data_IF_273343682133
#
_entry.id   IF_273343682133
#
_cell.length_a   1.000
_cell.length_b   1.000
_cell.length_c   1.000
_cell.angle_alpha   90.00
_cell.angle_beta   90.00
_cell.angle_gamma   90.00
#
_symmetry.space_group_name_H-M   'P 1'
#
loop_
_entity.id
_entity.type
_entity.pdbx_description
1 polymer ?
#
# COMPACT_ATOMS: atom_id res chain seq x y z
N UNK A 1 17.11 -8.52 0.62
CA UNK A 1 17.17 -7.48 0.47
C UNK A 1 15.08 -6.94 0.27
N UNK A 2 14.31 -6.91 1.06
CA UNK A 2 13.14 -6.50 0.92
C UNK A 2 13.16 -4.89 0.75
N UNK A 3 13.12 -4.73 -0.28
CA UNK A 3 12.44 -3.15 -0.78
C UNK A 3 10.88 -3.22 -0.37
N UNK A 4 10.77 -2.53 0.14
CA UNK A 4 9.61 -1.47 -0.51
C UNK A 4 8.74 -1.23 0.79
N UNK A 5 8.44 0.47 0.75
CA UNK A 5 7.47 0.91 1.50
C UNK A 5 6.17 -0.22 2.67
N UNK A 6 6.05 0.59 3.73
CA UNK A 6 4.89 -0.59 4.56
C UNK A 6 4.20 -1.10 3.79
N UNK A 7 4.64 -2.59 3.32
CA UNK A 7 3.78 -3.69 2.69
C UNK A 7 3.46 -4.63 3.19
N UNK A 8 2.45 -5.32 2.62
CA UNK A 8 1.82 -6.30 3.43
C UNK A 8 2.81 -7.72 3.39
N UNK A 9 3.61 -7.60 2.57
CA UNK A 9 4.29 -8.73 2.56
C UNK A 9 5.89 -7.70 3.93
N UNK A 10 6.03 -6.62 4.11
CA UNK A 10 6.91 -6.15 5.06
C UNK A 10 6.63 -6.33 7.12
N UNK A 11 5.28 -6.25 7.23
CA UNK A 11 4.43 -6.65 7.76
C UNK A 11 4.09 -7.91 8.29
N UNK A 12 3.87 -9.07 7.28
CA UNK A 12 3.97 -10.34 7.39
C UNK A 12 5.87 -11.39 8.27
N UNK A 13 6.75 -10.02 7.17
CA UNK A 13 7.95 -10.77 7.48
C UNK A 13 8.61 -10.12 9.28
N UNK A 14 7.96 -9.37 9.77
CA UNK A 14 8.26 -8.52 11.10
C UNK A 14 7.86 -9.47 11.66
N UNK A 15 6.27 -9.71 11.92
CA UNK A 15 5.13 -10.63 11.92
C UNK A 15 6.07 -12.26 12.43
N UNK A 16 6.26 -12.49 11.49
CA UNK A 16 6.87 -13.77 11.15
C UNK A 16 7.99 -13.86 12.22
N UNK A 17 9.44 -12.88 12.07
CA UNK A 17 10.16 -12.58 12.47
C UNK A 17 10.23 -12.65 14.63
N UNK A 18 9.26 -11.87 14.86
CA UNK A 18 8.84 -11.37 16.09
C UNK A 18 8.75 -12.83 16.16
N UNK A 19 8.01 -14.07 16.10
CA UNK A 19 7.66 -15.17 15.98
C UNK A 19 8.38 -16.13 16.05
N UNK A 20 9.45 -16.31 15.97
CA UNK A 20 10.68 -16.95 15.59
C UNK A 20 11.57 -16.17 16.22
N UNK A 21 11.84 -15.00 16.74
CA UNK A 21 13.01 -14.66 17.74
C UNK A 21 14.30 -14.49 16.15
N UNK A 22 13.76 -13.88 15.14
CA UNK A 22 14.72 -14.14 14.55
C UNK A 22 14.87 -12.49 14.16
N UNK A 23 16.52 -11.70 13.97
CA UNK A 23 16.81 -10.55 13.81
C UNK A 23 16.41 -10.12 12.30
N UNK A 24 15.83 -8.87 12.12
CA UNK A 24 15.20 -8.38 10.43
C UNK A 24 15.68 -7.13 9.91
N UNK A 25 16.30 -7.22 8.82
CA UNK A 25 17.08 -5.74 8.33
C UNK A 25 15.79 -5.69 7.20
N UNK A 26 14.99 -4.33 7.96
CA UNK A 26 14.19 -3.75 6.61
C UNK A 26 14.68 -2.32 6.03
N UNK A 27 14.85 -2.24 4.36
CA UNK A 27 15.54 -1.26 3.79
C UNK A 27 14.32 -0.84 3.10
N UNK A 28 13.67 0.81 2.74
CA UNK A 28 12.90 1.45 1.97
C UNK A 28 13.76 2.46 1.44
N UNK A 29 13.31 2.88 -0.28
CA UNK A 29 13.83 3.88 -0.77
C UNK A 29 12.30 4.52 -1.45
N UNK A 30 12.40 5.71 -1.40
CA UNK A 30 11.25 6.74 -1.59
C UNK A 30 11.83 7.98 -2.64
N UNK A 31 12.22 7.53 -4.27
CA UNK A 31 12.75 8.31 -5.34
C UNK A 31 14.50 8.69 -4.65
N UNK A 32 14.94 9.84 -4.50
CA UNK A 32 16.20 9.98 -3.71
C UNK A 32 16.37 9.70 -2.10
N UNK A 33 14.93 9.42 -1.35
CA UNK A 33 15.54 9.01 0.14
C UNK A 33 15.08 7.32 -0.05
N UNK A 34 16.01 7.36 1.28
CA UNK A 34 15.82 5.93 1.67
C UNK A 34 16.67 5.83 3.48
N UNK A 35 15.42 4.82 4.00
CA UNK A 35 15.35 4.58 5.31
C UNK A 35 16.35 2.88 5.47
N UNK A 36 16.50 2.25 6.61
CA UNK A 36 16.90 1.45 7.04
C UNK A 36 16.68 1.03 8.24
N UNK A 37 15.89 -0.05 8.42
CA UNK A 37 15.27 -0.05 10.17
C UNK A 37 15.71 -1.65 10.55
N UNK A 38 16.66 -1.74 11.58
CA UNK A 38 16.79 -2.88 12.09
C UNK A 38 16.21 -3.70 12.82
N UNK A 39 15.61 -4.60 13.52
CA UNK A 39 15.10 -5.16 14.31
C UNK A 39 15.31 -5.71 15.02
N UNK A 40 16.43 -6.20 16.28
CA UNK A 40 16.52 -6.70 16.82
C UNK A 40 16.04 -7.49 18.12
N UNK A 41 15.70 -8.84 18.54
CA UNK A 41 14.68 -9.43 19.17
C UNK A 41 15.15 -8.73 20.54
N UNK A 42 14.05 -8.47 21.41
CA UNK A 42 14.27 -8.27 23.15
C UNK A 42 15.02 -6.77 23.19
N UNK A 43 15.53 -6.43 22.20
CA UNK A 43 15.91 -4.96 22.17
C UNK A 43 15.93 -3.65 21.79
N UNK A 44 15.42 -3.91 20.13
CA UNK A 44 14.89 -2.70 19.34
C UNK A 44 12.85 -3.18 19.40
N UNK A 45 12.43 -2.00 18.99
CA UNK A 45 10.58 -2.30 18.85
C UNK A 45 10.94 -2.97 17.70
N UNK A 46 9.53 -3.89 17.36
CA UNK A 46 8.82 -4.15 16.01
C UNK A 46 8.81 -2.97 14.60
N UNK A 47 8.68 -3.53 13.40
CA UNK A 47 8.39 -2.63 11.94
C UNK A 47 6.70 -1.84 12.70
N UNK A 48 6.19 -2.91 13.07
CA UNK A 48 4.62 -2.88 13.31
C UNK A 48 4.55 -1.80 14.09
N UNK A 49 5.25 -1.15 15.38
CA UNK A 49 4.98 -0.37 16.43
C UNK A 49 4.89 0.82 15.93
N UNK A 50 5.37 1.38 14.66
CA UNK A 50 5.33 2.85 14.48
C UNK A 50 4.46 2.49 12.83
N UNK A 51 3.07 3.13 13.41
CA UNK A 51 2.50 3.37 12.07
C UNK A 51 2.55 4.34 11.17
N UNK A 52 3.42 4.10 10.20
CA UNK A 52 3.40 5.49 9.33
C UNK A 52 2.20 6.23 8.34
N UNK A 53 2.14 7.55 8.01
CA UNK A 53 1.34 8.35 7.25
C UNK A 53 0.36 7.09 6.44
N UNK A 54 -1.11 7.09 6.70
CA UNK A 54 -1.70 6.42 5.54
C UNK A 54 -1.34 7.41 4.17
N UNK A 55 -1.96 6.17 2.96
CA UNK A 55 -1.99 7.05 1.53
C UNK A 55 -2.92 8.28 1.64
N UNK A 56 -2.79 9.17 1.04
CA UNK A 56 -3.65 10.36 0.61
C UNK A 56 -4.80 9.78 -0.14
N UNK A 57 -5.52 9.50 0.69
CA UNK A 57 -7.13 9.67 0.06
C UNK A 57 -7.95 10.87 -0.53
N UNK A 58 -8.46 10.58 -1.96
CA UNK A 58 -9.34 11.87 -2.12
C UNK A 58 -10.67 11.56 -1.94
N UNK A 59 -11.33 12.68 -1.17
CA UNK A 59 -12.50 11.98 -1.18
C UNK A 59 -13.72 12.03 -2.20
N UNK A 60 -14.69 11.01 -1.99
CA UNK A 60 -15.04 10.48 -3.55
C UNK A 60 -16.05 12.03 -4.10
N UNK A 61 -16.49 12.58 -3.13
CA UNK A 61 -17.22 13.78 -3.19
C UNK A 61 -16.59 14.41 -4.15
N UNK A 62 -15.14 15.06 -4.25
CA UNK A 62 -14.50 15.82 -4.73
C UNK A 62 -14.41 15.04 -6.19
N UNK A 63 -14.05 13.86 -6.57
CA UNK A 63 -13.76 13.46 -7.57
C UNK A 63 -14.72 13.51 -8.48
N UNK A 64 -15.98 13.00 -8.03
CA UNK A 64 -17.75 12.95 -8.96
C UNK A 64 -17.69 14.56 -9.11
N UNK A 65 -18.06 15.82 -8.43
CA UNK A 65 -18.79 16.75 -8.36
C UNK A 65 -17.67 18.09 -8.42
N UNK A 66 -16.56 18.25 -7.92
CA UNK A 66 -15.76 19.21 -7.82
C UNK A 66 -14.03 19.03 -8.03
N UNK A 67 -13.60 18.31 -8.88
CA UNK A 67 -12.04 18.35 -8.95
C UNK A 67 -11.80 19.70 -8.88
N UNK A 68 -10.43 20.01 -8.45
CA UNK A 68 -9.91 21.60 -8.33
C UNK A 68 -8.18 21.26 -8.79
N UNK A 69 -8.29 19.63 -8.72
CA UNK A 69 -6.32 19.13 -9.12
C UNK A 69 -6.32 18.15 -10.35
N UNK A 70 -5.34 17.99 -11.00
CA UNK A 70 -4.83 17.29 -11.82
C UNK A 70 -5.64 15.76 -11.37
N UNK A 71 -4.45 15.70 -9.97
CA UNK A 71 -4.42 14.11 -8.95
C UNK A 71 -5.99 13.53 -9.55
N UNK A 72 -6.92 14.48 -8.79
CA UNK A 72 -8.30 13.91 -9.29
C UNK A 72 -9.20 13.82 -10.39
N UNK A 73 -9.02 14.32 -11.43
CA UNK A 73 -9.13 14.14 -12.65
C UNK A 73 -8.57 12.27 -13.27
N UNK A 74 -7.19 12.28 -13.01
CA UNK A 74 -6.75 11.36 -13.06
C UNK A 74 -7.33 9.97 -12.44
N UNK A 75 -7.42 10.11 -11.13
CA UNK A 75 -7.83 9.22 -10.71
C UNK A 75 -9.32 8.74 -10.96
N UNK A 76 -10.32 9.93 -10.92
CA UNK A 76 -11.81 9.49 -11.99
C UNK A 76 -11.71 8.74 -13.15
N UNK A 77 -10.46 9.30 -14.04
CA UNK A 77 -10.06 8.61 -15.30
C UNK A 77 -9.58 6.89 -14.95
N UNK A 78 -9.27 6.62 -14.45
CA UNK A 78 -8.80 5.47 -14.06
C UNK A 78 -9.87 4.30 -13.42
N UNK A 79 -10.64 5.30 -12.10
CA UNK A 79 -11.82 4.74 -12.00
C UNK A 79 -12.94 4.43 -13.34
N UNK A 80 -13.50 5.30 -14.47
CA UNK A 80 -14.10 5.10 -15.35
C UNK A 80 -13.70 3.94 -16.50
N UNK A 81 -11.90 4.04 -16.25
CA UNK A 81 -11.49 2.82 -17.09
C UNK A 81 -12.15 1.27 -16.92
N UNK A 82 -11.84 1.67 -14.98
CA UNK A 82 -11.98 0.07 -14.61
C UNK A 82 -13.71 -0.15 -14.57
N UNK A 83 -14.39 0.50 -14.32
CA UNK A 83 -16.02 0.49 -14.26
C UNK A 83 -16.13 0.26 -15.83
N UNK A 84 -15.44 0.72 -17.15
CA UNK A 84 -15.90 -0.05 -18.57
C UNK A 84 -15.91 -0.90 -19.31
N UNK A 85 -14.48 -1.64 -18.80
CA UNK A 85 -13.24 -2.56 -19.16
C UNK A 85 -13.24 -3.33 -18.41
N UNK A 86 -13.25 -3.26 -17.26
CA UNK A 86 -13.22 -4.36 -16.48
C UNK A 86 -14.26 -5.44 -15.40
N UNK A 87 -14.91 -4.12 -14.85
CA UNK A 87 -16.36 -4.72 -14.36
C UNK A 87 -17.72 -5.47 -14.89
N UNK A 88 -17.58 -4.39 -15.92
CA UNK A 88 -19.02 -5.12 -16.60
C UNK A 88 -18.37 -6.76 -17.52
N UNK A 89 -16.99 -6.87 -17.68
CA UNK A 89 -16.36 -8.23 -18.41
C UNK A 89 -16.62 -9.21 -17.41
N UNK A 90 -15.64 -8.95 -16.49
CA UNK A 90 -16.03 -9.93 -15.07
C UNK A 90 -17.20 -9.96 -14.80
N UNK A 91 -18.35 -9.46 -14.75
CA UNK A 91 -19.91 -9.82 -14.44
C UNK A 91 -20.39 -10.35 -15.12
N UNK A 92 -20.08 -10.24 -16.61
CA UNK A 92 -20.97 -11.09 -17.71
C UNK A 92 -19.98 -12.56 -18.05
N UNK A 93 -18.36 -12.62 -17.27
CA UNK A 93 -18.02 -13.81 -17.19
C UNK A 93 -18.70 -14.85 -16.38
N UNK A 94 -18.76 -14.36 -14.80
CA UNK A 94 -19.03 -14.32 -13.62
C UNK A 94 -20.85 -15.12 -13.98
N UNK A 95 -21.80 -14.49 -14.57
CA UNK A 95 -22.58 -14.85 -14.56
C UNK A 95 -23.02 -16.28 -16.18
N UNK A 96 -21.91 -16.17 -16.81
CA UNK A 96 -22.05 -17.68 -17.64
C UNK A 96 -21.57 -18.63 -16.93
N UNK A 97 -20.73 -18.68 -15.57
CA UNK A 97 -20.16 -19.44 -15.09
C UNK A 97 -20.88 -19.89 -13.64
#
# INVERSE_FOLDING_TARGET
MLCECPSPAGMYMDRRCVYYRKPLLESGTLGTKGNVQVVIPFLTESYSSSQDPPEKSIPICTLKNFPNAIEHTLQWARDEFEGLFKQPSENAMQYLT
#
